data_IF_978682879087
#
_entry.id   IF_978682879087
#
_cell.length_a   1.000
_cell.length_b   1.000
_cell.length_c   1.000
_cell.angle_alpha   90.00
_cell.angle_beta   90.00
_cell.angle_gamma   90.00
#
_symmetry.space_group_name_H-M   'P 1'
#
loop_
_entity.id
_entity.type
_entity.pdbx_description
1 polymer ?
#
# COMPACT_ATOMS: atom_id res chain seq x y z
N UNK A 1 -4.00 7.26 31.08
CA UNK A 1 -3.72 8.62 30.45
C UNK A 1 -3.85 7.77 28.41
N UNK A 2 -3.11 6.62 28.61
CA UNK A 2 -2.44 5.86 26.96
C UNK A 2 -4.11 6.14 26.31
N UNK A 3 -4.90 5.60 26.52
CA UNK A 3 -6.45 5.77 25.89
C UNK A 3 -6.20 7.41 25.37
N UNK A 4 -6.44 8.78 26.32
CA UNK A 4 -6.65 9.55 25.37
C UNK A 4 -5.40 9.98 24.56
N UNK A 5 -4.33 9.85 25.07
CA UNK A 5 -3.49 9.93 23.86
C UNK A 5 -3.46 9.18 22.91
N UNK A 6 -3.57 7.79 22.72
CA UNK A 6 -4.21 7.25 21.08
C UNK A 6 -5.29 7.36 20.66
N UNK A 7 -6.14 8.61 21.18
CA UNK A 7 -7.57 8.83 20.75
C UNK A 7 -7.01 10.29 19.90
N UNK A 8 -6.67 10.69 20.44
CA UNK A 8 -5.30 12.55 20.29
C UNK A 8 -4.61 12.00 18.82
N UNK A 9 -3.69 11.28 19.12
CA UNK A 9 -3.12 10.81 18.15
C UNK A 9 -3.57 10.16 16.88
N UNK A 10 -4.31 9.47 16.88
CA UNK A 10 -5.26 8.67 15.72
C UNK A 10 -6.02 10.24 15.12
N UNK A 11 -6.65 10.80 15.90
CA UNK A 11 -7.30 12.01 15.03
C UNK A 11 -6.90 12.94 14.49
N UNK A 12 -5.78 13.43 14.60
CA UNK A 12 -4.23 14.53 14.36
C UNK A 12 -3.38 13.86 13.02
N UNK A 13 -3.12 12.55 13.36
CA UNK A 13 -2.92 11.63 12.09
C UNK A 13 -3.93 11.79 11.05
N UNK A 14 -4.92 11.08 11.38
CA UNK A 14 -6.11 11.69 9.87
C UNK A 14 -6.51 12.89 9.56
N UNK A 15 -6.78 13.89 10.28
CA UNK A 15 -6.30 15.27 9.82
C UNK A 15 -4.63 15.68 8.70
N UNK A 16 -3.98 15.46 9.82
CA UNK A 16 -2.66 15.97 9.17
C UNK A 16 -2.45 14.87 7.49
N UNK A 17 -2.54 13.73 7.47
CA UNK A 17 -2.45 12.86 6.84
C UNK A 17 -3.13 14.07 5.15
N UNK A 18 -4.84 14.21 5.46
CA UNK A 18 -5.70 14.50 4.55
C UNK A 18 -5.10 16.08 4.11
N UNK A 19 -4.57 16.40 5.15
CA UNK A 19 -3.79 17.67 4.54
C UNK A 19 -2.90 17.82 3.65
N UNK A 20 -2.03 17.12 3.91
CA UNK A 20 -0.85 16.63 3.02
C UNK A 20 -1.44 15.95 1.80
N UNK A 21 -2.35 14.70 1.64
CA UNK A 21 -3.31 14.72 -0.09
C UNK A 21 -3.90 15.80 -0.45
N UNK A 22 -4.54 16.72 0.45
CA UNK A 22 -5.03 17.72 -0.33
C UNK A 22 -4.45 18.32 -1.28
N UNK A 23 -3.09 18.56 -0.94
CA UNK A 23 -1.73 19.78 -1.40
C UNK A 23 -1.66 19.25 -2.93
N UNK A 24 -1.87 18.31 -3.38
CA UNK A 24 -1.46 17.28 -4.05
C UNK A 24 -2.40 16.76 -5.00
N UNK A 25 -3.61 16.83 -4.49
CA UNK A 25 -5.06 16.03 -5.30
C UNK A 25 -5.98 17.68 -5.46
N UNK A 26 -5.76 18.35 -4.46
CA UNK A 26 -6.90 19.24 -4.38
C UNK A 26 -8.71 19.00 -4.16
N UNK A 27 -8.55 17.46 -3.58
CA UNK A 27 -9.31 16.84 -3.37
C UNK A 27 -9.30 16.23 -1.37
N UNK A 28 -10.45 16.15 -1.15
CA UNK A 28 -10.23 15.13 -0.01
C UNK A 28 -10.39 13.85 0.09
N UNK A 29 -9.59 12.78 0.41
CA UNK A 29 -9.18 11.57 0.34
C UNK A 29 -10.00 10.93 1.90
N UNK A 30 -10.67 10.35 2.12
CA UNK A 30 -11.15 9.08 3.24
C UNK A 30 -10.41 8.34 3.28
N UNK A 31 -9.74 7.78 2.08
CA UNK A 31 -8.85 6.78 2.36
C UNK A 31 -7.67 7.30 3.19
N UNK A 32 -7.12 8.63 2.30
CA UNK A 32 -6.52 9.08 3.36
C UNK A 32 -6.43 9.51 4.44
N UNK A 33 -7.76 9.53 5.06
CA UNK A 33 -8.08 10.08 6.84
C UNK A 33 -7.83 8.70 7.14
N UNK A 34 -8.52 7.56 6.80
CA UNK A 34 -7.97 6.32 7.45
C UNK A 34 -6.81 5.93 7.67
N UNK A 35 -6.13 6.26 6.69
CA UNK A 35 -4.55 5.73 6.89
C UNK A 35 -3.82 6.78 7.36
N UNK A 36 -4.04 7.98 7.80
CA UNK A 36 -3.50 9.15 8.69
C UNK A 36 -3.97 8.25 10.02
N UNK A 37 -4.98 7.97 10.50
CA UNK A 37 -5.49 7.60 11.73
C UNK A 37 -4.69 6.33 12.29
N UNK A 38 -4.28 5.40 11.11
CA UNK A 38 -4.04 4.74 11.80
C UNK A 38 -2.31 4.63 11.45
N UNK A 39 -1.58 5.94 10.93
CA UNK A 39 -0.27 6.45 10.88
C UNK A 39 -0.17 6.57 12.38
N UNK A 40 -0.96 7.35 12.71
CA UNK A 40 -1.14 7.69 13.87
C UNK A 40 -1.40 7.27 15.70
N UNK A 41 -2.09 5.80 14.97
CA UNK A 41 -2.04 5.00 16.26
C UNK A 41 -0.69 3.82 16.69
N UNK A 42 -0.21 3.70 15.12
CA UNK A 42 0.85 3.11 15.08
C UNK A 42 1.92 4.07 15.79
N UNK A 43 2.58 5.20 15.63
CA UNK A 43 3.10 6.37 16.18
C UNK A 43 3.48 6.39 17.96
N UNK A 44 1.84 6.44 17.99
CA UNK A 44 1.75 6.62 19.53
C UNK A 44 1.84 5.39 20.20
N UNK A 45 1.60 4.08 19.41
CA UNK A 45 1.52 3.05 20.49
C UNK A 45 2.93 2.63 21.47
N UNK A 46 4.40 2.96 20.98
CA UNK A 46 5.05 2.61 21.97
C UNK A 46 5.43 3.74 22.97
N UNK A 47 4.84 5.07 22.93
CA UNK A 47 4.59 6.35 23.85
C UNK A 47 3.53 5.76 24.57
N UNK A 48 1.94 5.89 24.80
CA UNK A 48 1.02 6.03 24.92
C UNK A 48 0.81 5.85 26.13
N UNK A 49 2.01 4.49 27.03
CA UNK A 49 1.87 4.77 28.54
C UNK A 49 3.14 5.85 29.15
N UNK A 50 3.47 6.30 28.35
CA UNK A 50 4.85 7.22 28.90
C UNK A 50 4.86 8.77 28.39
N UNK A 51 3.97 9.58 27.58
CA UNK A 51 4.43 10.84 26.98
C UNK A 51 3.21 11.72 27.48
N UNK A 52 3.46 12.55 27.57
CA UNK A 52 2.52 13.29 28.42
C UNK A 52 1.12 13.86 27.33
N UNK A 53 0.03 14.22 27.47
CA UNK A 53 -0.92 14.70 26.35
C UNK A 53 -0.78 15.50 25.06
N UNK A 54 -0.13 16.43 25.25
CA UNK A 54 0.10 17.60 24.30
C UNK A 54 1.30 16.72 23.43
N UNK A 55 1.84 15.75 23.75
CA UNK A 55 2.84 15.42 22.79
C UNK A 55 2.13 14.27 21.58
N UNK A 56 0.77 13.93 22.08
CA UNK A 56 0.27 12.89 21.07
C UNK A 56 -0.32 13.85 19.99
N UNK A 57 -0.44 15.00 19.66
CA UNK A 57 -0.57 15.87 18.90
C UNK A 57 1.23 16.04 17.18
N UNK A 58 2.26 16.04 18.62
CA UNK A 58 2.95 16.13 17.71
C UNK A 58 3.49 14.51 16.96
N UNK A 59 3.30 13.61 18.15
CA UNK A 59 2.97 12.17 17.32
C UNK A 59 1.89 12.11 15.76
N UNK A 60 1.03 12.38 16.11
CA UNK A 60 -0.03 12.41 15.03
C UNK A 60 0.71 13.11 13.82
N UNK A 61 0.92 14.68 14.18
CA UNK A 61 1.62 15.33 12.91
C UNK A 61 2.63 14.56 12.37
N UNK A 62 3.96 14.32 13.02
CA UNK A 62 5.06 13.70 12.64
C UNK A 62 4.56 12.15 12.08
N UNK A 63 3.72 11.70 11.95
CA UNK A 63 3.76 10.26 11.37
C UNK A 63 2.42 10.27 10.10
N UNK A 64 1.54 11.52 10.71
CA UNK A 64 0.41 12.04 9.54
C UNK A 64 1.38 12.46 7.96
N UNK A 65 2.53 12.97 8.56
CA UNK A 65 3.38 13.66 7.40
C UNK A 65 4.49 11.95 6.46
N UNK A 66 4.86 11.97 8.36
CA UNK A 66 6.27 10.66 7.53
C UNK A 66 5.99 9.42 6.75
N UNK A 67 4.69 9.35 7.32
CA UNK A 67 4.11 8.01 6.60
C UNK A 67 3.70 8.45 5.08
N UNK A 68 2.87 9.60 5.08
CA UNK A 68 2.14 9.90 4.03
C UNK A 68 3.54 9.86 2.75
N UNK A 69 4.51 10.82 2.86
CA UNK A 69 5.81 10.76 2.20
C UNK A 69 6.02 9.22 1.91
N UNK A 70 6.50 8.17 2.57
CA UNK A 70 6.80 7.01 3.16
C UNK A 70 6.07 5.90 1.93
N UNK A 71 5.12 6.37 1.75
CA UNK A 71 3.98 5.58 0.64
C UNK A 71 4.88 6.07 -0.59
N UNK A 72 6.14 6.36 -1.42
CA UNK A 72 5.99 6.72 -2.00
C UNK A 72 7.92 5.91 -2.30
N UNK A 73 8.30 5.21 -1.36
CA UNK A 73 9.47 4.72 -1.38
C UNK A 73 9.25 3.30 -2.07
N UNK A 74 7.86 2.34 -2.17
CA UNK A 74 7.66 1.40 -3.16
C UNK A 74 7.84 1.75 -4.55
N UNK A 75 7.91 2.89 -4.91
CA UNK A 75 8.18 3.07 -6.61
C UNK A 75 9.79 3.18 -6.36
N UNK A 76 10.58 4.05 -5.50
CA UNK A 76 11.80 3.97 -5.60
C UNK A 76 12.90 2.44 -5.33
N UNK A 77 12.21 1.55 -4.99
CA UNK A 77 12.84 0.04 -4.89
C UNK A 77 11.92 -0.98 -5.60
N UNK A 78 10.83 -0.24 -6.61
CA UNK A 78 10.17 -1.22 -7.20
C UNK A 78 10.10 -2.19 -6.50
N UNK A 79 9.36 -2.33 -5.23
CA UNK A 79 8.83 -3.38 -4.62
C UNK A 79 6.95 -2.83 -4.50
N UNK A 80 6.44 -4.44 -4.71
CA UNK A 80 5.04 -4.21 -4.37
C UNK A 80 4.22 -4.14 -2.67
N UNK A 81 4.59 -3.09 -2.07
CA UNK A 81 3.29 -2.90 -0.93
C UNK A 81 1.71 -2.54 -1.07
N UNK A 82 1.01 -3.84 -1.70
CA UNK A 82 -0.09 -3.66 -1.72
C UNK A 82 -1.19 -2.80 -1.03
N UNK A 83 -0.55 -2.75 0.49
CA UNK A 83 -1.38 -2.24 1.41
C UNK A 83 -0.73 -1.12 2.08
N UNK A 84 0.46 -0.35 1.48
CA UNK A 84 1.24 -0.16 2.06
C UNK A 84 2.08 -0.18 3.66
N UNK A 85 1.80 -0.82 3.95
CA UNK A 85 2.19 -1.91 5.15
C UNK A 85 3.92 -1.32 5.81
N UNK A 86 4.70 -1.08 5.28
CA UNK A 86 5.73 -1.03 5.10
C UNK A 86 6.22 0.87 5.44
N UNK A 87 5.33 1.33 4.95
CA UNK A 87 4.77 3.12 4.98
C UNK A 87 4.44 3.40 6.62
N UNK A 88 3.63 2.53 6.44
CA UNK A 88 2.50 2.81 7.76
C UNK A 88 3.07 2.28 8.94
N UNK A 89 3.41 0.65 9.44
CA UNK A 89 3.79 0.33 10.23
C UNK A 89 5.26 0.43 10.25
N UNK A 90 6.14 0.24 9.10
CA UNK A 90 7.43 0.47 9.71
C UNK A 90 8.31 1.41 10.05
N UNK A 91 8.04 2.59 8.92
CA UNK A 91 8.53 3.94 9.02
C UNK A 91 7.26 4.46 10.35
N UNK A 92 5.91 4.33 10.51
CA UNK A 92 5.31 5.16 11.44
C UNK A 92 6.06 4.63 12.89
N UNK A 93 6.26 3.73 13.18
CA UNK A 93 6.67 2.86 14.21
C UNK A 93 7.99 3.10 14.57
N UNK A 94 9.18 3.60 13.54
CA UNK A 94 10.53 4.12 13.77
C UNK A 94 9.78 5.57 14.40
N UNK A 95 9.17 6.66 13.35
CA UNK A 95 9.14 8.07 13.90
C UNK A 95 8.40 7.74 15.49
N UNK A 96 7.31 6.64 15.76
CA UNK A 96 6.75 6.31 17.15
C UNK A 96 8.24 6.55 18.11
N UNK A 97 8.79 5.43 18.10
CA UNK A 97 9.72 5.48 18.73
C UNK A 97 10.84 6.30 19.14
N UNK A 98 11.47 7.13 18.02
CA UNK A 98 12.20 8.04 18.04
C UNK A 98 10.98 9.08 19.02
N UNK A 99 9.70 9.45 18.12
CA UNK A 99 8.98 10.66 19.36
C UNK A 99 8.98 10.05 20.58
N UNK A 100 8.84 8.81 21.32
CA UNK A 100 9.03 7.96 22.50
C UNK A 100 10.48 8.75 23.34
N UNK A 101 11.64 8.49 22.49
CA UNK A 101 12.92 8.75 23.46
C UNK A 101 12.79 10.18 23.48
N UNK A 102 11.95 11.05 23.18
CA UNK A 102 12.26 12.46 23.04
C UNK A 102 11.27 13.18 23.72
N UNK A 103 10.10 12.40 24.00
CA UNK A 103 8.83 13.04 25.09
C UNK A 103 8.14 12.02 25.89
N UNK A 104 8.98 11.04 26.56
CA UNK A 104 8.79 9.95 27.30
C UNK A 104 9.34 10.82 29.10
N UNK A 105 7.92 11.15 29.88
CA UNK A 105 8.08 11.32 30.71
C UNK A 105 8.12 10.64 32.04
N UNK A 106 8.96 10.87 33.18
CA UNK A 106 9.09 10.07 34.10
C UNK A 106 7.72 9.69 35.22
N UNK A 107 7.17 11.22 35.20
CA UNK A 107 6.16 11.59 36.07
C UNK A 107 4.81 10.98 35.32
N UNK A 108 4.64 10.75 34.09
CA UNK A 108 3.68 10.38 33.01
C UNK A 108 3.36 8.57 33.47
N UNK A 109 4.96 8.25 33.54
CA UNK A 109 5.04 6.24 33.68
C UNK A 109 4.41 6.56 35.53
N UNK A 110 4.99 7.49 36.26
CA UNK A 110 4.66 6.93 37.69
C UNK A 110 3.01 7.32 37.99
N UNK A 111 2.39 7.47 36.98
CA UNK A 111 0.94 7.84 37.37
C UNK A 111 -0.02 6.68 37.56
N UNK A 112 0.49 5.00 37.27
CA UNK A 112 0.43 3.60 37.88
C UNK A 112 0.62 3.44 39.42
N UNK A 113 1.52 4.16 39.95
CA UNK A 113 2.09 4.23 40.88
C UNK A 113 2.78 2.85 41.32
N UNK A 114 3.57 2.35 40.35
CA UNK A 114 4.51 1.26 39.85
C UNK A 114 5.60 1.68 39.28
N UNK A 115 5.45 1.76 38.37
CA UNK A 115 6.42 1.59 36.85
C UNK A 115 7.12 3.58 37.02
N UNK A 116 8.27 2.71 37.02
CA UNK A 116 9.76 3.82 37.31
C UNK A 116 10.85 3.59 35.81
N UNK A 117 10.61 5.09 35.16
CA UNK A 117 11.49 5.12 34.28
C UNK A 117 12.49 6.29 34.34
N UNK A 118 13.77 6.24 34.06
CA UNK A 118 14.45 7.56 33.63
C UNK A 118 13.68 8.80 33.06
N UNK A 119 12.84 8.31 32.18
CA UNK A 119 12.00 9.34 31.09
C UNK A 119 12.98 9.03 29.97
N UNK A 120 12.41 10.27 29.15
CA UNK A 120 13.12 10.65 28.11
C UNK A 120 13.54 11.78 27.57
N UNK A 121 14.09 12.69 26.52
CA UNK A 121 14.99 14.01 26.76
C UNK A 121 14.03 15.15 27.25
N UNK A 122 12.46 14.62 27.85
CA UNK A 122 12.21 15.69 28.71
C UNK A 122 12.63 15.92 29.59
N UNK A 123 12.92 14.56 30.43
CA UNK A 123 13.71 14.28 31.51
C UNK A 123 15.77 14.99 31.61
N UNK A 124 15.93 15.62 30.26
CA UNK A 124 17.58 15.29 30.52
C UNK A 124 18.31 14.13 30.41
N UNK A 125 17.43 12.39 29.83
CA UNK A 125 17.76 11.12 29.80
C UNK A 125 18.03 11.48 28.40
N UNK A 126 19.30 11.52 27.96
CA UNK A 126 19.22 12.25 26.79
C UNK A 126 19.76 10.62 26.41
N UNK A 127 20.40 9.66 26.34
CA UNK A 127 20.90 8.23 25.98
C UNK A 127 19.53 7.54 25.85
N UNK A 128 18.55 7.97 26.16
CA UNK A 128 16.94 7.38 26.05
C UNK A 128 17.26 6.84 24.29
N UNK A 129 17.00 8.43 23.47
CA UNK A 129 17.48 7.99 21.88
C UNK A 129 17.92 6.62 21.60
N UNK A 130 19.43 6.60 21.49
CA UNK A 130 20.10 5.64 22.14
C UNK A 130 19.04 4.30 22.30
N UNK A 131 18.67 4.17 23.18
CA UNK A 131 18.00 2.86 22.97
C UNK A 131 17.21 2.81 22.42
N UNK A 132 16.57 4.36 22.26
CA UNK A 132 14.65 3.65 21.10
C UNK A 132 15.60 3.46 19.39
N UNK A 133 16.30 3.88 19.04
CA UNK A 133 16.87 3.78 17.62
C UNK A 133 17.83 2.23 17.43
N UNK A 134 18.56 1.60 19.21
CA UNK A 134 19.10 0.26 18.94
C UNK A 134 17.58 -0.73 18.88
N UNK A 135 17.04 -0.27 19.56
CA UNK A 135 15.48 -1.11 19.39
C UNK A 135 14.61 -1.20 18.71
N UNK A 136 14.58 -0.17 17.87
CA UNK A 136 14.16 0.04 16.00
C UNK A 136 14.77 -0.37 15.33
N UNK A 137 16.35 -0.56 15.30
CA UNK A 137 17.00 -1.35 14.25
C UNK A 137 17.36 -2.43 14.37
N UNK A 138 17.53 -2.99 16.11
CA UNK A 138 17.48 -4.63 15.84
C UNK A 138 15.83 -4.93 15.74
N UNK A 139 14.90 -4.60 16.48
CA UNK A 139 13.59 -5.08 15.92
C UNK A 139 12.97 -5.16 14.16
N UNK A 140 13.80 -4.43 13.48
CA UNK A 140 13.48 -4.17 11.63
C UNK A 140 14.74 -5.38 11.52
N UNK A 141 15.85 -4.93 12.09
CA UNK A 141 16.68 -6.29 11.06
C UNK A 141 16.50 -7.68 11.38
N UNK A 142 15.87 -7.61 12.81
CA UNK A 142 15.59 -9.57 12.93
C UNK A 142 14.14 -9.68 12.21
N UNK A 143 13.52 -8.72 12.13
CA UNK A 143 12.12 -9.19 11.32
C UNK A 143 12.43 -9.23 9.65
N UNK A 144 12.99 -8.09 9.36
CA UNK A 144 13.76 -8.33 7.69
C UNK A 144 14.30 -9.48 7.60
N UNK A 145 15.17 -9.76 7.80
CA UNK A 145 16.50 -11.13 7.77
C UNK A 145 15.30 -12.67 8.11
N UNK A 146 14.88 -12.33 9.42
CA UNK A 146 14.50 -14.02 9.54
C UNK A 146 12.98 -13.73 8.31
N UNK A 147 12.20 -13.05 8.03
CA UNK A 147 11.19 -13.14 6.86
C UNK A 147 11.62 -13.39 5.68
N UNK A 148 12.82 -12.50 5.36
CA UNK A 148 13.39 -12.64 4.16
C UNK A 148 14.25 -14.44 4.20
N UNK A 149 14.92 -14.79 5.36
CA UNK A 149 15.30 -15.84 4.88
C UNK A 149 14.04 -17.41 5.18
N UNK A 150 13.32 -17.14 5.30
CA UNK A 150 11.74 -17.75 5.91
C UNK A 150 10.50 -18.07 4.39
N UNK A 151 10.80 -16.54 3.41
CA UNK A 151 10.22 -16.69 2.19
C UNK A 151 11.07 -16.90 1.23
N UNK A 152 12.22 -16.92 1.40
CA UNK A 152 13.28 -17.48 0.56
C UNK A 152 13.62 -18.57 -0.06
N UNK A 153 13.74 -19.43 1.51
CA UNK A 153 13.54 -21.01 2.11
C UNK A 153 12.24 -21.68 1.49
N UNK A 154 11.10 -20.78 1.95
CA UNK A 154 9.60 -21.63 1.37
C UNK A 154 9.58 -21.64 -0.24
N UNK A 155 9.97 -20.28 -1.03
CA UNK A 155 10.01 -20.21 -2.52
C UNK A 155 10.78 -21.34 -2.73
N UNK A 156 12.03 -21.53 -2.53
CA UNK A 156 12.92 -22.68 -2.96
C UNK A 156 12.34 -23.61 -2.45
N UNK A 157 11.83 -23.85 -2.06
CA UNK A 157 11.37 -25.16 -1.52
C UNK A 157 9.98 -25.60 -1.85
N UNK A 158 9.33 -24.32 -2.21
CA UNK A 158 8.00 -24.28 -3.11
C UNK A 158 7.95 -25.05 -4.70
N UNK A 159 9.01 -24.85 -5.15
CA UNK A 159 9.12 -25.33 -6.54
C UNK A 159 9.41 -27.33 -6.54
N UNK A 160 9.48 -27.97 -5.65
CA UNK A 160 9.30 -29.02 -5.17
C UNK A 160 8.12 -29.40 -4.66
N UNK A 161 7.68 -28.81 -3.73
CA UNK A 161 6.68 -29.16 -2.78
C UNK A 161 5.77 -28.24 -3.06
N UNK A 162 4.61 -28.08 -3.77
CA UNK A 162 3.50 -27.13 -4.10
C UNK A 162 2.90 -26.66 -2.75
N UNK A 163 2.68 -27.39 -1.86
CA UNK A 163 2.21 -26.76 -0.36
C UNK A 163 2.57 -25.79 -0.19
N UNK A 164 4.09 -26.02 -0.41
CA UNK A 164 5.12 -25.34 0.30
C UNK A 164 5.15 -23.53 -0.44
N UNK A 165 4.53 -23.33 -1.57
CA UNK A 165 4.47 -21.88 -3.05
C UNK A 165 3.51 -21.08 -2.00
N UNK A 166 4.07 -20.20 -1.84
CA UNK A 166 2.94 -18.70 -0.91
C UNK A 166 3.05 -18.12 -1.89
N UNK A 167 3.27 -17.56 -3.26
CA UNK A 167 2.68 -17.11 -4.31
C UNK A 167 2.18 -18.12 -5.63
N UNK A 168 0.96 -17.54 -5.77
CA UNK A 168 0.03 -18.02 -7.01
C UNK A 168 0.81 -18.02 -8.17
N UNK A 169 0.44 -18.86 -9.21
CA UNK A 169 0.98 -18.45 -10.68
C UNK A 169 0.41 -17.15 -11.17
N UNK A 170 1.05 -16.89 -12.30
CA UNK A 170 0.10 -15.39 -12.76
C UNK A 170 -1.11 -15.74 -13.07
N UNK A 171 -1.41 -17.07 -14.34
CA UNK A 171 -2.64 -16.88 -14.79
C UNK A 171 -3.29 -17.83 -13.74
N UNK A 172 -3.47 -17.88 -12.40
CA UNK A 172 -3.92 -18.41 -11.44
C UNK A 172 -4.58 -16.49 -10.72
N UNK A 173 -3.53 -16.05 -10.45
CA UNK A 173 -3.48 -14.36 -10.12
C UNK A 173 -4.34 -13.53 -11.14
N UNK A 174 -4.78 -14.19 -12.54
CA UNK A 174 -5.10 -13.82 -13.98
C UNK A 174 -6.47 -13.78 -13.48
N UNK A 175 -7.13 -15.01 -12.92
CA UNK A 175 -8.27 -15.68 -12.80
C UNK A 175 -8.84 -14.86 -12.00
N UNK A 176 -7.96 -14.98 -10.62
CA UNK A 176 -8.70 -14.45 -9.32
C UNK A 176 -8.50 -15.68 -8.38
N UNK A 177 -8.11 -14.97 -7.12
CA UNK A 177 -7.89 -15.69 -6.23
C UNK A 177 -8.75 -16.09 -5.08
N UNK A 178 -9.98 -15.74 -5.47
CA UNK A 178 -11.74 -16.35 -5.50
C UNK A 178 -11.70 -17.45 -5.93
N UNK A 179 -11.76 -17.67 -7.18
CA UNK A 179 -11.94 -18.34 -8.50
C UNK A 179 -10.76 -19.92 -7.60
N UNK A 180 -9.39 -19.46 -8.11
CA UNK A 180 -8.49 -20.58 -7.65
C UNK A 180 -8.59 -21.17 -6.68
N UNK A 181 -8.56 -20.25 -5.46
CA UNK A 181 -8.49 -20.94 -3.88
C UNK A 181 -9.83 -21.26 -3.42
N UNK A 182 -10.73 -20.84 -3.65
CA UNK A 182 -12.18 -20.85 -3.15
C UNK A 182 -13.16 -21.71 -4.06
N UNK A 183 -12.89 -20.90 -5.03
CA UNK A 183 -13.98 -22.33 -6.34
C UNK A 183 -15.21 -21.14 -6.23
N UNK A 184 -15.76 -20.27 -5.50
CA UNK A 184 -16.94 -19.30 -5.79
C UNK A 184 -16.30 -17.98 -5.01
N UNK A 185 -16.97 -17.24 -5.93
CA UNK A 185 -16.73 -15.82 -6.33
C UNK A 185 -17.31 -14.62 -4.85
N UNK A 186 -16.68 -14.38 -4.46
CA UNK A 186 -17.21 -13.09 -2.83
C UNK A 186 -18.24 -12.36 -3.54
N UNK A 187 -18.42 -11.76 -4.53
CA UNK A 187 -19.81 -11.16 -5.48
C UNK A 187 -19.54 -11.36 -6.69
N UNK A 188 -20.77 -11.91 -7.22
CA UNK A 188 -21.64 -12.48 -8.50
C UNK A 188 -21.69 -11.47 -9.52
N UNK A 189 -21.95 -10.34 -9.10
CA UNK A 189 -22.49 -8.94 -9.99
C UNK A 189 -20.93 -8.75 -10.62
N UNK A 190 -19.93 -8.72 -9.99
CA UNK A 190 -18.70 -8.17 -10.33
C UNK A 190 -18.21 -8.46 -11.58
N UNK A 191 -18.05 -10.17 -11.68
CA UNK A 191 -17.64 -10.74 -12.45
C UNK A 191 -18.62 -10.66 -13.76
N UNK A 192 -19.81 -10.56 -13.53
CA UNK A 192 -20.96 -10.30 -14.73
C UNK A 192 -20.43 -9.35 -15.56
N UNK A 193 -19.84 -8.04 -15.23
CA UNK A 193 -19.39 -6.77 -15.88
C UNK A 193 -18.09 -6.56 -16.08
N UNK A 194 -17.15 -7.53 -15.95
CA UNK A 194 -15.54 -8.23 -16.41
C UNK A 194 -16.17 -8.50 -17.81
N UNK A 195 -16.92 -9.43 -18.11
CA UNK A 195 -17.42 -10.25 -19.27
C UNK A 195 -17.98 -9.92 -19.90
N UNK A 196 -19.38 -8.38 -19.14
CA UNK A 196 -20.01 -7.89 -20.29
C UNK A 196 -19.21 -6.63 -20.71
N UNK A 197 -18.67 -6.30 -22.04
CA UNK A 197 -18.12 -5.31 -22.88
C UNK A 197 -19.88 -4.48 -22.60
N UNK A 198 -20.27 -3.75 -22.08
CA UNK A 198 -21.24 -2.67 -22.40
C UNK A 198 -21.26 -2.41 -23.91
N UNK A 199 -23.03 -3.33 -24.42
CA UNK A 199 -23.27 -2.75 -25.65
C UNK A 199 -23.97 -1.17 -25.71
N UNK A 200 -22.94 -0.22 -26.10
CA UNK A 200 -23.63 1.09 -26.31
C UNK A 200 -24.50 1.13 -27.27
N UNK A 201 -25.46 -0.28 -27.57
CA UNK A 201 -26.86 0.10 -28.56
C UNK A 201 -27.83 1.23 -28.18
N UNK A 202 -28.00 2.11 -27.91
CA UNK A 202 -28.68 2.90 -27.66
C UNK A 202 -29.48 4.25 -27.63
N UNK A 203 -28.30 4.62 -27.65
CA UNK A 203 -28.77 6.54 -27.88
C UNK A 203 -27.78 7.15 -29.00
N UNK A 204 -27.81 7.03 -29.94
CA UNK A 204 -28.34 7.72 -31.16
C UNK A 204 -28.57 6.88 -32.70
N UNK A 205 -29.62 7.28 -33.16
CA UNK A 205 -30.39 6.39 -34.12
C UNK A 205 -29.69 6.91 -35.41
N UNK A 206 -29.06 6.57 -36.05
CA UNK A 206 -28.39 6.05 -37.45
C UNK A 206 -28.79 4.49 -38.14
N UNK A 207 -29.92 4.69 -38.80
CA UNK A 207 -30.01 3.35 -39.49
C UNK A 207 -29.53 4.22 -40.99
N UNK A 208 -28.87 3.20 -41.51
CA UNK A 208 -29.10 2.93 -43.51
C UNK A 208 -29.68 1.42 -43.47
N UNK A 209 -30.95 1.80 -44.32
CA UNK A 209 -31.58 1.09 -45.25
C UNK A 209 -30.38 -0.54 -45.77
N UNK A 210 -31.59 -1.63 -46.03
CA UNK A 210 -31.00 -2.57 -47.48
C UNK A 210 -30.46 -3.79 -46.92
N UNK A 211 -30.65 -4.51 -47.23
CA UNK A 211 -31.54 -5.36 -48.03
C UNK A 211 -31.37 -7.24 -47.39
N UNK A 212 -31.95 -7.91 -47.75
CA UNK A 212 -32.05 -9.32 -47.85
C UNK A 212 -32.20 -10.36 -46.98
N UNK A 213 -33.21 -11.50 -47.20
CA UNK A 213 -33.89 -12.43 -46.35
C UNK A 213 -32.81 -13.44 -46.29
N UNK A 214 -32.96 -14.46 -44.76
CA UNK A 214 -32.55 -15.46 -44.84
C UNK A 214 -32.87 -16.02 -43.67
N UNK A 215 -34.01 -16.72 -43.58
CA UNK A 215 -34.65 -17.46 -42.33
C UNK A 215 -33.90 -17.69 -40.89
N UNK A 216 -34.82 -17.97 -40.12
CA UNK A 216 -34.08 -18.36 -38.60
C UNK A 216 -34.69 -20.11 -38.61
N UNK A 217 -33.58 -21.04 -38.06
CA UNK A 217 -33.57 -22.25 -37.53
C UNK A 217 -31.95 -22.72 -37.77
N UNK A 218 -31.19 -22.88 -36.96
CA UNK A 218 -30.37 -23.72 -36.32
C UNK A 218 -29.31 -23.17 -35.47
N UNK A 219 -30.13 -23.27 -34.18
CA UNK A 219 -29.45 -24.63 -33.28
C UNK A 219 -27.78 -24.17 -32.92
N UNK A 220 -27.50 -24.02 -32.06
CA UNK A 220 -26.48 -24.87 -31.25
C UNK A 220 -25.49 -25.58 -32.15
N UNK A 221 -23.98 -25.00 -31.98
CA UNK A 221 -22.95 -25.02 -31.04
C UNK A 221 -21.51 -25.07 -31.86
N UNK A 222 -20.43 -24.84 -31.00
CA UNK A 222 -19.43 -25.08 -31.08
C UNK A 222 -18.81 -24.11 -32.24
N UNK A 223 -17.44 -23.13 -31.87
CA UNK A 223 -16.32 -22.93 -32.41
C UNK A 223 -15.75 -21.25 -32.20
N UNK A 224 -15.00 -21.39 -31.50
CA UNK A 224 -13.38 -20.78 -32.04
C UNK A 224 -13.14 -20.65 -32.96
N UNK A 225 -12.36 -19.26 -32.94
CA UNK A 225 -11.97 -18.57 -33.83
C UNK A 225 -12.85 -17.72 -34.46
N UNK A 226 -12.26 -16.05 -34.62
CA UNK A 226 -10.51 -16.13 -35.14
C UNK A 226 -10.23 -14.16 -34.88
N UNK A 227 -9.18 -13.91 -34.49
CA UNK A 227 -9.01 -13.06 -34.71
C UNK A 227 -9.22 -12.08 -36.04
N UNK A 228 -9.68 -10.52 -35.35
CA UNK A 228 -9.53 -9.41 -36.86
C UNK A 228 -9.09 -8.08 -36.26
N UNK A 229 -7.85 -7.54 -36.13
CA UNK A 229 -7.64 -6.32 -35.49
C UNK A 229 -7.88 -5.36 -36.77
N UNK A 230 -8.50 -4.33 -35.96
CA UNK A 230 -8.15 -2.74 -36.41
C UNK A 230 -8.25 -1.69 -35.85
N UNK A 231 -6.62 -0.95 -35.50
CA UNK A 231 -6.05 0.15 -35.08
C UNK A 231 -6.56 0.83 -33.89
N UNK A 232 -5.48 1.60 -33.49
CA UNK A 232 -5.18 2.42 -31.99
C UNK A 232 -5.80 3.50 -32.48
N UNK A 233 -6.51 4.07 -31.82
CA UNK A 233 -6.53 5.81 -31.64
C UNK A 233 -5.74 5.76 -30.17
N UNK A 234 -4.58 6.38 -29.96
CA UNK A 234 -4.40 6.98 -28.83
C UNK A 234 -3.77 8.15 -28.48
N UNK A 235 -4.44 8.51 -26.94
CA UNK A 235 -4.11 9.88 -26.40
C UNK A 235 -2.63 9.22 -25.31
N UNK A 236 -2.22 10.15 -25.23
CA UNK A 236 -0.92 9.58 -24.62
C UNK A 236 -1.20 9.26 -23.35
N UNK A 237 -0.23 7.56 -22.81
CA UNK A 237 0.39 7.32 -21.64
C UNK A 237 1.77 7.49 -22.33
N UNK A 238 2.35 8.48 -21.62
CA UNK A 238 3.67 8.70 -21.20
C UNK A 238 4.52 7.04 -21.10
N UNK A 239 4.70 6.17 -21.64
CA UNK A 239 5.54 5.28 -22.04
C UNK A 239 7.42 5.38 -21.36
N UNK A 240 8.26 5.62 -20.41
CA UNK A 240 9.20 5.94 -20.31
C UNK A 240 10.07 4.63 -20.77
N UNK A 241 9.80 4.49 -22.23
CA UNK A 241 10.59 3.34 -22.66
C UNK A 241 12.01 3.59 -22.49
N UNK A 242 12.80 2.69 -21.64
CA UNK A 242 14.17 2.34 -21.99
C UNK A 242 14.99 1.36 -22.95
N UNK A 243 14.99 2.23 -24.41
CA UNK A 243 15.66 1.41 -25.39
C UNK A 243 15.48 2.20 -26.60
N UNK A 244 16.92 2.79 -27.00
CA UNK A 244 17.01 3.04 -28.14
C UNK A 244 18.97 3.49 -27.99
N UNK A 245 19.59 3.28 -28.62
CA UNK A 245 19.60 2.00 -29.81
C UNK A 245 21.63 2.01 -29.70
N UNK A 246 21.80 0.75 -30.35
CA UNK A 246 22.71 0.05 -30.70
C UNK A 246 22.97 -0.23 -31.37
N UNK A 247 23.42 0.54 -32.66
CA UNK A 247 23.85 -0.45 -33.96
C UNK A 247 24.67 0.30 -35.21
N UNK A 248 25.24 1.48 -35.39
CA UNK A 248 26.16 1.45 -36.50
C UNK A 248 25.95 2.74 -37.30
N UNK A 249 26.48 3.58 -38.30
CA UNK A 249 27.91 3.51 -38.58
C UNK A 249 28.36 5.16 -38.52
N UNK A 250 29.90 5.15 -38.55
CA UNK A 250 31.01 5.95 -39.43
C UNK A 250 30.56 7.42 -39.72
N UNK A 251 31.58 8.41 -39.20
CA UNK A 251 31.58 9.56 -39.93
C UNK A 251 32.69 10.55 -39.04
N UNK A 252 33.62 11.20 -38.79
CA UNK A 252 34.23 11.69 -38.90
C UNK A 252 34.27 12.90 -37.94
N UNK A 253 35.77 13.79 -37.02
CA UNK A 253 36.29 14.43 -37.20
C UNK A 253 35.69 15.54 -36.30
N UNK A 254 37.47 15.72 -35.52
CA UNK A 254 37.57 16.88 -34.92
C UNK A 254 37.17 16.67 -33.08
#
# INVERSE_FOLDING_TARGET
MAAVVTNLAACVGGITWCLVDYRLEGKWSTVGYCSGVVAGLVAITPGSGYVPAWSAVVFGVCAGIGCNFATQIKYWISADDALDIFAVHGIGGLIGNICTGFFAADYIAHLDGTTVIAGGWLNRHWIQMGYQLADSMAGMAWSFLLSMLILTTLSFLGRFIPALQIRVSVEEEAQGIDDVEIGEFAYDYVELIRDVKPHVDGLMGYEPEGDGDVDAQSQRSHSQATMFHPEKSMYPLRVLSREQDHGGMVGMAQ
#
